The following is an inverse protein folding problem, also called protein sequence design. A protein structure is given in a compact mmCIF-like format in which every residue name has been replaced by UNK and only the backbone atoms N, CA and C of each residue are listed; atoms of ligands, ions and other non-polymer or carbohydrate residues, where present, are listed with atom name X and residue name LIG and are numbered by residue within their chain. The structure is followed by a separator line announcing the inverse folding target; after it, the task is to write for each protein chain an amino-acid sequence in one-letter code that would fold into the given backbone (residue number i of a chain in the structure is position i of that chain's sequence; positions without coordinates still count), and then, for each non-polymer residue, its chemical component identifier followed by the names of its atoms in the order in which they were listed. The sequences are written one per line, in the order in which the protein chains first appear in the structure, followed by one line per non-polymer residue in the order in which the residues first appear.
data_IF_991855268264
#
_entry.id   IF_991855268264
#
_cell.length_a   1.000
_cell.length_b   1.000
_cell.length_c   1.000
_cell.angle_alpha   90.00
_cell.angle_beta   90.00
_cell.angle_gamma   90.00
#
_symmetry.space_group_name_H-M   'P 1'
#
loop_
_entity.id
_entity.type
_entity.pdbx_description
1 polymer ?
#
# COMPACT_ATOMS: atom_id res chain seq x y z
N UNK A 1 -22.05 6.73 -20.62
CA UNK A 1 -21.15 4.87 -19.67
C UNK A 1 -22.09 6.05 -17.76
N UNK A 2 -22.37 4.78 -17.47
CA UNK A 2 -22.64 5.28 -15.67
C UNK A 2 -21.62 5.57 -15.00
N UNK A 3 -21.65 6.77 -14.24
CA UNK A 3 -20.72 7.27 -12.64
C UNK A 3 -20.47 6.17 -11.98
N UNK A 4 -21.36 5.82 -11.51
CA UNK A 4 -21.80 5.09 -10.04
C UNK A 4 -20.16 3.59 -11.07
N UNK A 5 -20.69 3.20 -11.96
CA UNK A 5 -19.82 1.92 -12.47
C UNK A 5 -18.09 2.50 -11.76
N UNK A 6 -18.24 3.65 -12.56
CA UNK A 6 -16.36 4.27 -12.36
C UNK A 6 -16.07 4.19 -11.28
N UNK A 7 -17.13 4.45 -10.39
CA UNK A 7 -16.90 4.82 -8.67
C UNK A 7 -16.36 3.12 -7.97
N UNK A 8 -17.42 2.63 -8.67
CA UNK A 8 -17.23 0.87 -8.24
C UNK A 8 -15.56 0.48 -8.69
N UNK A 9 -15.44 0.62 -10.01
CA UNK A 9 -14.24 0.23 -10.89
C UNK A 9 -13.03 0.89 -9.94
N UNK A 10 -13.16 2.21 -9.37
CA UNK A 10 -11.78 3.00 -8.79
C UNK A 10 -11.28 2.39 -7.25
N UNK A 11 -12.81 2.26 -6.65
CA UNK A 11 -12.94 1.68 -5.55
C UNK A 11 -12.20 0.31 -5.34
N UNK A 12 -12.77 -0.77 -6.13
CA UNK A 12 -11.86 -1.99 -6.36
C UNK A 12 -10.43 -2.23 -6.54
N UNK A 13 -10.52 -0.97 -7.77
CA UNK A 13 -8.75 -0.75 -7.88
C UNK A 13 -8.17 -0.38 -6.59
N UNK A 14 -8.56 0.71 -5.84
CA UNK A 14 -7.89 1.00 -4.77
C UNK A 14 -7.95 0.14 -3.41
N UNK A 15 -8.80 -0.75 -3.48
CA UNK A 15 -9.04 -1.97 -2.33
C UNK A 15 -7.36 -2.65 -2.90
N UNK A 16 -7.71 -3.57 -4.05
CA UNK A 16 -6.52 -4.23 -4.78
C UNK A 16 -5.49 -3.72 -4.06
N UNK A 17 -5.22 -2.37 -4.49
CA UNK A 17 -4.05 -2.29 -4.64
C UNK A 17 -3.10 -2.46 -3.00
N UNK A 18 -4.19 -1.33 -1.88
CA UNK A 18 -4.22 -1.31 -0.80
C UNK A 18 -3.97 -3.07 -0.10
N UNK A 19 -4.38 -3.74 -0.21
CA UNK A 19 -4.53 -4.99 -0.11
C UNK A 19 -2.81 -5.98 -0.54
N UNK A 20 -2.15 -5.14 -1.45
CA UNK A 20 -1.22 -5.96 -1.78
C UNK A 20 -0.32 -5.31 -1.44
N UNK A 21 -0.34 -3.83 -0.67
CA UNK A 21 0.76 -3.25 -0.23
C UNK A 21 0.84 -4.16 1.08
N UNK A 22 -0.19 -4.37 1.80
CA UNK A 22 -0.60 -4.78 3.39
C UNK A 22 0.15 -6.18 3.25
N UNK A 23 -0.13 -6.80 2.15
CA UNK A 23 0.46 -8.63 1.81
C UNK A 23 2.08 -8.28 1.47
N UNK A 24 2.99 -7.72 1.00
CA UNK A 24 4.02 -7.26 0.88
C UNK A 24 4.65 -6.82 2.40
N UNK A 25 4.02 -5.81 3.06
CA UNK A 25 4.27 -5.53 4.16
C UNK A 25 4.66 -6.76 5.11
N UNK A 26 3.87 -8.10 4.96
CA UNK A 26 3.46 -8.74 6.35
C UNK A 26 4.38 -9.54 5.70
N UNK A 27 4.82 -10.26 4.43
CA UNK A 27 6.44 -10.81 4.14
C UNK A 27 7.59 -10.03 4.18
N UNK A 28 7.80 -9.05 4.55
CA UNK A 28 9.04 -8.39 4.37
C UNK A 28 8.83 -8.37 6.36
N UNK A 29 8.09 -8.21 7.11
CA UNK A 29 8.09 -8.31 8.56
C UNK A 29 8.13 -9.54 8.62
N UNK A 30 7.92 -10.91 8.13
CA UNK A 30 8.43 -12.22 8.35
C UNK A 30 9.94 -12.52 8.62
N UNK A 31 9.91 -11.96 7.39
CA UNK A 31 11.18 -12.44 6.69
C UNK A 31 12.82 -11.69 7.23
N UNK A 32 11.92 -10.22 8.14
CA UNK A 32 13.04 -9.39 9.02
C UNK A 32 12.90 -10.61 10.07
N UNK A 33 12.06 -11.15 10.38
CA UNK A 33 12.22 -11.43 11.83
C UNK A 33 12.55 -13.04 11.84
N UNK A 34 13.34 -13.32 10.88
CA UNK A 34 14.02 -14.80 10.52
C UNK A 34 15.07 -14.44 10.91
N UNK A 35 15.45 -15.63 11.75
CA UNK A 35 16.89 -15.51 12.42
C UNK A 35 18.35 -15.89 11.26
N UNK A 36 18.24 -15.96 10.11
CA UNK A 36 18.92 -16.62 9.31
C UNK A 36 19.36 -15.53 8.19
N UNK A 37 18.10 -14.38 8.13
CA UNK A 37 18.15 -13.30 7.83
C UNK A 37 19.14 -12.02 7.68
N UNK A 38 20.28 -12.15 6.64
CA UNK A 38 21.70 -11.30 6.76
C UNK A 38 21.25 -9.76 6.93
N UNK A 39 22.15 -8.98 7.90
CA UNK A 39 22.01 -7.69 8.54
C UNK A 39 21.57 -6.59 7.50
N UNK A 40 22.22 -7.15 6.67
CA UNK A 40 22.36 -6.15 5.32
C UNK A 40 21.02 -6.32 4.85
N UNK A 41 20.41 -7.29 4.61
CA UNK A 41 18.92 -7.71 3.89
C UNK A 41 18.40 -7.13 4.85
N UNK A 42 18.30 -7.28 6.23
CA UNK A 42 17.48 -6.74 7.81
C UNK A 42 17.40 -4.98 7.03
N UNK A 43 18.50 -4.57 6.65
CA UNK A 43 18.26 -2.81 6.22
C UNK A 43 17.79 -2.99 5.27
N UNK A 44 17.95 -3.28 3.90
CA UNK A 44 17.03 -3.96 2.79
C UNK A 44 15.88 -3.84 3.07
N UNK A 45 15.28 -4.40 3.86
CA UNK A 45 13.86 -4.73 4.19
C UNK A 45 13.24 -3.24 4.81
N UNK A 46 14.42 -2.85 5.79
CA UNK A 46 13.52 -1.49 6.55
C UNK A 46 13.49 -0.50 5.66
N UNK A 47 14.01 -0.19 4.51
CA UNK A 47 14.03 0.52 3.17
C UNK A 47 12.42 0.35 2.64
N UNK A 48 12.19 -1.13 2.33
CA UNK A 48 11.49 -1.43 1.08
C UNK A 48 9.89 -0.92 2.00
N UNK A 49 9.79 -1.31 3.50
CA UNK A 49 8.78 -1.29 4.18
C UNK A 49 8.20 0.49 4.07
N UNK A 50 9.66 1.17 4.44
CA UNK A 50 9.35 2.63 4.34
C UNK A 50 8.74 3.48 3.11
N UNK A 51 9.40 2.58 2.18
CA UNK A 51 8.82 2.65 0.76
C UNK A 51 7.26 2.29 0.37
N UNK A 52 6.64 1.27 1.19
CA UNK A 52 5.77 0.80 1.09
C UNK A 52 4.31 1.94 1.45
N UNK A 53 5.10 1.97 2.98
CA UNK A 53 4.16 3.02 3.46
C UNK A 53 4.42 4.36 3.17
N UNK A 54 4.79 4.67 1.78
CA UNK A 54 4.78 6.26 1.36
C UNK A 54 4.17 5.95 0.26
N UNK A 55 3.91 4.68 0.04
CA UNK A 55 3.11 4.54 -1.42
C UNK A 55 1.53 4.36 -1.16
N UNK A 56 1.40 3.81 0.35
CA UNK A 56 0.08 3.83 0.64
C UNK A 56 -0.37 5.05 1.43
N UNK A 57 0.57 5.52 1.67
CA UNK A 57 -0.17 6.89 2.24
C UNK A 57 -0.21 8.08 1.13
N UNK A 58 0.34 8.14 -0.03
CA UNK A 58 -0.15 8.42 -1.09
C UNK A 58 -0.78 8.61 -1.74
N UNK A 59 -1.59 7.18 -1.91
CA UNK A 59 -2.86 6.17 -2.37
C UNK A 59 -4.45 6.66 -1.22
N UNK A 60 -3.92 6.80 0.30
CA UNK A 60 -5.43 7.47 1.00
C UNK A 60 -5.04 8.79 0.94
N UNK A 61 -4.16 9.47 0.70
CA UNK A 61 -4.60 11.06 0.23
C UNK A 61 -4.53 11.31 -1.26
N UNK A 62 -4.72 10.71 -2.41
CA UNK A 62 -5.32 11.01 -3.52
C UNK A 62 -6.55 10.38 -3.61
N UNK A 63 -7.15 9.60 -2.50
CA UNK A 63 -8.69 9.25 -2.13
C UNK A 63 -9.29 10.48 -1.24
N UNK A 64 -8.95 11.07 -0.19
CA UNK A 64 -9.25 11.54 0.96
C UNK A 64 -9.49 13.59 0.09
N UNK A 65 -8.09 13.37 -0.99
CA UNK A 65 -8.36 14.98 -1.69
C UNK A 65 -9.69 14.53 -2.59
N UNK A 66 -9.73 13.07 -3.54
CA UNK A 66 -10.85 13.13 -4.02
C UNK A 66 -12.37 13.64 -3.71
N UNK A 67 -12.43 13.36 -1.78
CA UNK A 67 -13.60 13.12 -1.47
C UNK A 67 -14.41 14.60 -1.06
N UNK A 68 -13.17 15.74 -0.64
CA UNK A 68 -12.95 16.79 -0.34
C UNK A 68 -13.85 17.62 -1.08
N UNK A 69 -13.63 17.63 -2.71
CA UNK A 69 -13.83 18.26 -3.69
C UNK A 69 -15.55 18.29 -3.93
N UNK A 70 -15.89 17.31 -3.63
CA UNK A 70 -17.07 16.53 -3.69
C UNK A 70 -18.12 17.66 -2.97
N UNK A 71 -18.19 18.53 -1.75
CA UNK A 71 -19.13 19.28 -1.47
C UNK A 71 -19.32 20.73 -2.10
#
# INVERSE_FOLDING_TARGET
MNRQLWAALEDVHLHSRLANIAKRHVKLVLEFGEGSTPITRREAIKDEIQQLRHERDTLIESTASSLSNSK
#
